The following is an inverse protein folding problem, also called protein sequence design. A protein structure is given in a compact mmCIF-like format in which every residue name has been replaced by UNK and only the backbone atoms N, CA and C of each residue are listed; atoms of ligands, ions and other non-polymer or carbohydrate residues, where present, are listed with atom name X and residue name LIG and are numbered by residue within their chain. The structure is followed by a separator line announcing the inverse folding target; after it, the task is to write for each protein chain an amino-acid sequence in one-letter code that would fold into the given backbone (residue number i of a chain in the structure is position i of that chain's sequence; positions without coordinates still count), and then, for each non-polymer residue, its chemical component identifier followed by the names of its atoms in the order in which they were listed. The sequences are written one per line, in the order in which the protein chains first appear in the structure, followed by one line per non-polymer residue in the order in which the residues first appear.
data_IF_607801404014
#
_entry.id   IF_607801404014
#
_cell.length_a   1.000
_cell.length_b   1.000
_cell.length_c   1.000
_cell.angle_alpha   90.00
_cell.angle_beta   90.00
_cell.angle_gamma   90.00
#
_symmetry.space_group_name_H-M   'P 1'
#
loop_
_entity.id
_entity.type
_entity.pdbx_description
1 polymer ?
#
# COMPACT_ATOMS: atom_id res chain seq x y z
N UNK A 1 15.14 16.89 -7.49
CA UNK A 1 14.76 15.22 -8.27
C UNK A 1 14.44 14.29 -7.18
N UNK A 2 15.73 13.52 -6.82
CA UNK A 2 15.61 12.45 -5.49
C UNK A 2 14.59 12.59 -4.21
N UNK A 3 14.74 13.85 -3.96
CA UNK A 3 13.55 14.66 -3.08
C UNK A 3 12.25 14.46 -2.94
N UNK A 4 12.25 15.04 -4.40
CA UNK A 4 10.48 14.69 -4.93
C UNK A 4 10.02 13.45 -4.73
N UNK A 5 10.51 12.51 -5.57
CA UNK A 5 10.52 10.75 -5.60
C UNK A 5 10.07 10.19 -4.36
N UNK A 6 11.17 10.79 -3.54
CA UNK A 6 10.64 10.12 -2.07
C UNK A 6 9.67 10.60 -1.36
N UNK A 7 9.08 11.74 -1.49
CA UNK A 7 8.06 12.61 -0.99
C UNK A 7 6.73 12.10 -1.03
N UNK A 8 6.69 11.45 -2.91
CA UNK A 8 5.70 11.01 -3.38
C UNK A 8 5.61 9.46 -3.03
N UNK A 9 6.75 9.10 -2.54
CA UNK A 9 6.96 7.28 -2.79
C UNK A 9 6.61 7.36 -1.20
N UNK A 10 6.67 8.47 -0.14
CA UNK A 10 6.06 8.39 1.23
C UNK A 10 4.73 8.70 1.23
N UNK A 11 3.77 10.10 0.55
CA UNK A 11 2.48 10.07 0.64
C UNK A 11 1.81 8.96 0.00
N UNK A 12 2.54 7.87 -0.61
CA UNK A 12 1.85 6.79 -1.47
C UNK A 12 1.62 5.98 -0.62
N UNK A 13 2.80 5.53 0.36
CA UNK A 13 2.63 4.49 1.39
C UNK A 13 1.93 4.83 2.66
N UNK A 14 1.71 6.37 2.88
CA UNK A 14 0.31 6.98 3.56
C UNK A 14 -0.67 6.87 3.49
N UNK A 15 -1.18 6.87 2.55
CA UNK A 15 -2.96 6.25 1.92
C UNK A 15 -2.92 4.64 2.06
N UNK A 16 -1.85 4.14 1.76
CA UNK A 16 -2.60 2.94 1.63
C UNK A 16 -2.30 2.35 3.18
N UNK A 17 -1.86 2.75 4.19
CA UNK A 17 -1.75 2.55 5.23
C UNK A 17 -3.01 3.05 6.03
N UNK A 18 -3.33 4.52 5.74
CA UNK A 18 -4.51 5.12 5.94
C UNK A 18 -5.75 4.07 5.52
N UNK A 19 -5.81 4.01 4.39
CA UNK A 19 -7.05 3.10 3.63
C UNK A 19 -7.12 1.60 4.40
N UNK A 20 -5.89 1.10 4.92
CA UNK A 20 -6.47 -0.17 5.34
C UNK A 20 -6.78 0.20 7.01
N UNK A 21 -6.53 1.30 7.99
CA UNK A 21 -6.86 1.99 9.43
C UNK A 21 -8.51 2.09 8.74
N UNK A 22 -8.65 2.86 7.76
CA UNK A 22 -10.14 2.93 7.71
C UNK A 22 -11.03 1.92 7.36
N UNK A 23 -10.32 1.02 7.13
CA UNK A 23 -11.39 -0.72 6.88
C UNK A 23 -11.13 -1.34 7.60
N UNK A 24 -10.64 -1.15 9.01
CA UNK A 24 -10.53 -1.96 10.24
C UNK A 24 -9.48 -2.96 10.38
N UNK A 25 -8.16 -2.26 9.51
CA UNK A 25 -7.22 -3.18 9.40
C UNK A 25 -6.79 -4.11 7.94
N UNK A 26 -7.79 -4.45 7.09
CA UNK A 26 -7.58 -5.11 6.08
C UNK A 26 -8.12 -5.00 5.13
N UNK A 27 -8.04 -4.96 3.60
CA UNK A 27 -8.81 -5.27 2.53
C UNK A 27 -8.63 -5.69 1.64
N UNK A 28 -9.40 -6.01 0.42
CA UNK A 28 -8.98 -6.36 -0.88
C UNK A 28 -8.13 -5.83 -1.73
N UNK A 29 -6.64 -6.48 -2.42
CA UNK A 29 -6.51 -5.85 -3.20
C UNK A 29 -7.04 -4.98 -4.20
N UNK A 30 -8.19 -5.17 -4.68
CA UNK A 30 -8.92 -4.62 -5.31
C UNK A 30 -9.00 -3.08 -4.90
N UNK A 31 -9.43 -3.02 -3.83
CA UNK A 31 -10.10 -1.73 -2.94
C UNK A 31 -8.56 -1.06 -2.93
N UNK A 32 -7.64 -1.79 -3.06
CA UNK A 32 -6.50 -0.87 -2.75
C UNK A 32 -5.75 -0.24 -4.31
N UNK A 33 -6.33 -1.17 -5.37
CA UNK A 33 -6.25 -0.64 -6.59
C UNK A 33 -7.18 0.49 -7.16
N UNK A 34 -8.65 0.20 -6.78
CA UNK A 34 -8.83 1.24 -7.16
C UNK A 34 -8.88 2.71 -6.46
N UNK A 35 -8.57 2.53 -5.30
CA UNK A 35 -8.21 3.84 -4.14
C UNK A 35 -7.02 4.29 -4.79
N UNK A 36 -5.91 3.73 -5.48
CA UNK A 36 -4.98 4.34 -5.96
C UNK A 36 -5.08 4.89 -7.15
N UNK A 37 -5.98 4.47 -8.44
CA UNK A 37 -6.42 4.68 -9.23
C UNK A 37 -6.98 6.35 -8.83
N UNK A 38 -7.77 6.63 -8.40
CA UNK A 38 -8.22 7.36 -7.58
C UNK A 38 -7.06 8.86 -7.05
N UNK A 39 -6.11 8.30 -6.81
CA UNK A 39 -5.05 9.39 -6.56
C UNK A 39 -3.61 9.14 -7.52
N UNK A 40 -4.21 9.01 -8.80
CA UNK A 40 -3.21 9.56 -9.88
C UNK A 40 -1.46 7.87 -9.28
N UNK A 41 -2.10 7.04 -9.01
CA UNK A 41 -0.68 6.18 -8.34
C UNK A 41 -0.47 5.23 -9.44
N UNK A 42 0.40 5.30 -10.35
CA UNK A 42 0.90 4.10 -11.22
C UNK A 42 1.57 2.63 -10.50
N UNK A 43 2.23 3.38 -9.19
CA UNK A 43 3.16 3.07 -8.43
C UNK A 43 2.54 1.64 -7.39
N UNK A 44 1.47 1.51 -7.07
CA UNK A 44 0.62 0.37 -5.90
C UNK A 44 1.10 -0.74 -5.69
N UNK A 45 1.81 -1.32 -7.00
CA UNK A 45 2.19 -2.60 -6.12
C UNK A 45 4.01 -2.31 -6.00
N UNK A 46 4.57 -1.52 -6.41
CA UNK A 46 5.59 -1.26 -6.11
C UNK A 46 5.73 -0.75 -4.04
N UNK A 47 4.92 0.06 -4.06
CA UNK A 47 4.58 0.63 -2.61
C UNK A 47 3.77 -0.66 -1.77
N UNK A 48 3.03 -1.44 -2.18
CA UNK A 48 2.85 -2.60 -1.57
C UNK A 48 4.33 -3.35 -1.01
N UNK A 49 5.17 -3.97 -2.11
CA UNK A 49 6.04 -4.91 -2.04
C UNK A 49 7.40 -3.82 -0.97
N UNK A 50 7.30 -2.48 -0.91
CA UNK A 50 8.25 -1.81 0.00
C UNK A 50 7.42 -2.12 1.32
N UNK A 51 6.37 -1.96 2.04
CA UNK A 51 5.34 -1.98 3.01
C UNK A 51 5.49 -3.56 3.29
N UNK A 52 5.10 -4.41 2.50
CA UNK A 52 6.13 -5.62 3.30
C UNK A 52 7.07 -6.21 3.11
N UNK A 53 8.10 -5.62 2.84
CA UNK A 53 9.21 -5.77 3.36
C UNK A 53 9.53 -4.83 4.60
N UNK A 54 9.10 -4.04 5.09
CA UNK A 54 8.60 -3.18 6.38
C UNK A 54 7.83 -3.98 7.07
N UNK A 55 7.16 -4.95 7.18
CA UNK A 55 6.66 -5.58 7.89
C UNK A 55 5.45 -4.85 8.30
N UNK A 56 4.74 -3.99 7.36
CA UNK A 56 3.84 -3.09 7.79
C UNK A 56 2.88 -3.98 7.32
N UNK A 57 2.40 -4.56 6.47
CA UNK A 57 1.18 -5.03 5.57
C UNK A 57 2.11 -6.53 5.47
N UNK A 58 1.02 -7.29 5.29
CA UNK A 58 1.17 -8.74 4.69
C UNK A 58 -0.08 -9.12 3.57
N UNK A 59 0.29 -10.03 2.74
CA UNK A 59 -0.59 -10.47 1.83
C UNK A 59 0.57 -12.04 1.23
N UNK A 60 -0.97 -13.10 0.69
CA UNK A 60 -0.36 -14.52 0.69
C UNK A 60 0.69 -14.77 -0.73
N UNK A 61 0.48 -13.62 -1.81
CA UNK A 61 1.36 -13.49 -2.97
C UNK A 61 2.75 -13.34 -2.45
N UNK A 62 3.79 -13.41 -3.52
CA UNK A 62 5.59 -12.86 -3.35
C UNK A 62 4.61 -11.36 -4.23
N UNK A 63 3.85 -11.32 -5.25
CA UNK A 63 3.36 -10.56 -6.06
C UNK A 63 2.39 -10.35 -6.45
N UNK A 64 1.16 -9.07 -6.13
CA UNK A 64 0.26 -8.60 -6.65
C UNK A 64 -0.33 -8.40 -7.80
N UNK A 65 -1.11 -8.75 -9.10
CA UNK A 65 -0.91 -8.15 -10.17
C UNK A 65 -2.77 -8.00 -10.23
N UNK A 66 -3.06 -7.16 -10.75
CA UNK A 66 -4.50 -6.48 -11.32
C UNK A 66 -5.06 -6.87 -12.96
N UNK A 67 -5.65 -7.96 -12.95
CA UNK A 67 -6.87 -8.30 -12.17
C UNK A 67 -7.25 -9.39 -11.28
N UNK A 68 -5.62 -10.47 -11.79
CA UNK A 68 -5.66 -11.71 -10.84
C UNK A 68 -5.64 -11.86 -9.99
N UNK A 69 -5.07 -10.94 -8.75
CA UNK A 69 -5.11 -10.82 -7.35
C UNK A 69 -6.53 -9.80 -6.63
N UNK A 70 -6.98 -9.24 -7.50
CA UNK A 70 -8.07 -8.48 -7.51
C UNK A 70 -8.86 -8.96 -5.42
N UNK A 71 -8.92 -10.86 -5.51
CA UNK A 71 -9.80 -10.89 -4.70
C UNK A 71 -8.66 -11.05 -3.12
N UNK A 72 -7.58 -10.69 -3.41
CA UNK A 72 -7.09 -11.16 -2.15
C UNK A 72 -6.73 -10.08 -1.30
N UNK A 73 -6.75 -10.75 -0.12
CA UNK A 73 -7.06 -9.69 1.08
C UNK A 73 -5.57 -9.20 1.57
N UNK A 74 -5.12 -8.29 1.57
CA UNK A 74 -3.84 -7.43 2.40
C UNK A 74 -4.26 -6.97 3.55
N UNK A 75 -3.55 -7.48 4.51
CA UNK A 75 -3.65 -7.15 6.10
C UNK A 75 -3.01 -6.25 6.67
N UNK A 76 -2.99 -4.98 8.07
CA UNK A 76 -2.19 -4.25 8.29
C UNK A 76 -1.26 -4.82 9.44
N UNK A 77 -0.03 -5.01 9.30
CA UNK A 77 0.56 -5.90 10.61
C UNK A 77 1.21 -4.28 11.71
N UNK A 78 1.37 -3.63 11.19
CA UNK A 78 1.75 -2.28 11.69
C UNK A 78 0.93 -1.30 11.76
N UNK A 79 -0.17 -0.96 12.62
CA UNK A 79 -0.99 -0.09 12.40
C UNK A 79 -0.55 1.39 12.75
N UNK A 80 0.97 1.25 13.67
CA UNK A 80 2.16 2.41 13.99
C UNK A 80 2.44 3.21 12.60
N UNK A 81 2.73 2.69 11.85
CA UNK A 81 3.92 2.71 11.18
C UNK A 81 3.44 4.24 9.98
N UNK A 82 4.72 4.82 10.26
CA UNK A 82 4.51 6.22 9.79
C UNK A 82 5.66 6.51 8.60
N UNK A 83 5.57 6.38 7.14
CA UNK A 83 7.08 6.48 6.28
C UNK A 83 7.12 7.87 6.52
N UNK A 84 6.59 9.01 6.95
CA UNK A 84 7.18 10.36 6.78
C UNK A 84 8.21 10.30 8.23
N UNK A 85 8.28 9.64 9.00
CA UNK A 85 9.17 9.48 9.94
C UNK A 85 10.42 8.20 9.88
N UNK A 86 10.20 7.91 8.62
CA UNK A 86 11.43 6.61 8.22
C UNK A 86 12.81 7.25 6.96
#
# INVERSE_FOLDING_TARGET
MADEAKAISQRHQKWIVDLLRDKGGSCSYEDVVVAGEAHHCDTVGAMLKILKSHNVIDYKQPFLMYPMHKADTITLLNASFNPLQS
#
